data_IF_263862575464
#
_entry.id   IF_263862575464
#
_cell.length_a   1.000
_cell.length_b   1.000
_cell.length_c   1.000
_cell.angle_alpha   90.00
_cell.angle_beta   90.00
_cell.angle_gamma   90.00
#
_symmetry.space_group_name_H-M   'P 1'
#
loop_
_entity.id
_entity.type
_entity.pdbx_description
1 polymer ?
#
# COMPACT_ATOMS: atom_id res chain seq x y z
N UNK A 1 22.52 22.47 16.41
CA UNK A 1 21.69 21.18 15.46
C UNK A 1 22.90 20.81 14.43
N UNK A 2 23.13 19.38 14.06
CA UNK A 2 23.99 19.21 13.30
C UNK A 2 23.09 18.82 12.21
N UNK A 3 23.07 18.60 10.87
CA UNK A 3 22.46 18.24 9.50
C UNK A 3 21.29 17.31 9.68
N UNK A 4 22.21 15.88 10.81
CA UNK A 4 21.42 14.81 10.48
C UNK A 4 19.99 15.20 12.04
N UNK A 5 20.49 15.72 13.22
CA UNK A 5 19.85 16.02 13.84
C UNK A 5 18.33 16.75 13.55
N UNK A 6 18.70 17.63 12.79
CA UNK A 6 17.09 18.44 11.93
C UNK A 6 16.48 18.13 11.33
N UNK A 7 17.19 17.09 10.51
CA UNK A 7 16.46 16.16 9.62
C UNK A 7 15.44 15.27 9.97
N UNK A 8 16.12 14.19 11.64
CA UNK A 8 15.48 13.31 12.11
C UNK A 8 14.45 14.08 13.06
N UNK A 9 14.64 15.31 13.41
CA UNK A 9 13.46 15.74 14.28
C UNK A 9 12.30 16.68 13.28
N UNK A 10 12.60 16.73 12.08
CA UNK A 10 11.48 17.25 11.06
C UNK A 10 10.69 16.19 10.32
N UNK A 11 11.50 15.20 10.48
CA UNK A 11 10.85 13.28 10.06
C UNK A 11 9.70 13.37 11.29
N UNK A 12 10.40 12.93 12.24
CA UNK A 12 9.38 12.33 13.59
C UNK A 12 7.93 13.70 13.91
N UNK A 13 8.38 14.95 13.80
CA UNK A 13 7.15 15.87 13.37
C UNK A 13 6.14 15.26 12.18
N UNK A 14 6.94 15.50 11.03
CA UNK A 14 6.21 15.09 9.95
C UNK A 14 5.38 13.56 9.71
N UNK A 15 6.27 12.82 10.40
CA UNK A 15 5.32 11.58 10.23
C UNK A 15 4.29 11.40 11.14
N UNK A 16 4.54 12.12 12.64
CA UNK A 16 3.43 11.97 13.64
C UNK A 16 2.33 12.80 13.22
N UNK A 17 2.38 13.97 12.61
CA UNK A 17 1.87 14.76 11.84
C UNK A 17 0.81 14.17 11.16
N UNK A 18 1.10 13.51 10.00
CA UNK A 18 0.54 13.25 8.84
C UNK A 18 -0.28 11.57 9.31
N UNK A 19 0.47 10.87 10.69
CA UNK A 19 -0.37 9.61 11.46
C UNK A 19 -1.23 10.31 12.14
N UNK A 20 -1.31 11.59 12.39
CA UNK A 20 -2.32 12.01 13.38
C UNK A 20 -3.55 11.53 13.40
N UNK A 21 -4.33 11.31 12.38
CA UNK A 21 -5.87 10.58 11.92
C UNK A 21 -6.03 9.40 12.48
N UNK A 22 -5.24 8.67 11.22
CA UNK A 22 -5.54 6.91 11.70
C UNK A 22 -5.29 6.76 12.98
N UNK A 23 -3.92 7.53 13.43
CA UNK A 23 -3.59 6.80 15.30
C UNK A 23 -4.65 7.42 15.85
N UNK A 24 -5.50 8.82 15.71
CA UNK A 24 -6.51 8.81 16.91
C UNK A 24 -7.76 8.25 16.55
N UNK A 25 -8.26 7.54 15.51
CA UNK A 25 -8.99 6.41 14.89
C UNK A 25 -8.88 5.47 15.68
N UNK A 26 -7.61 4.63 15.49
CA UNK A 26 -7.11 3.38 15.87
C UNK A 26 -7.37 3.63 18.08
N UNK A 27 -7.13 4.55 18.38
CA UNK A 27 -7.27 4.59 19.67
C UNK A 27 -8.69 5.25 20.26
N UNK A 28 -9.66 5.92 19.36
CA UNK A 28 -10.86 5.75 19.43
C UNK A 28 -11.72 4.19 19.67
N UNK A 29 -10.94 3.31 18.54
CA UNK A 29 -11.47 1.72 18.61
C UNK A 29 -11.27 1.16 19.74
N UNK A 30 -9.75 1.20 20.17
CA UNK A 30 -9.13 0.57 21.32
C UNK A 30 -10.08 1.25 22.55
N UNK A 31 -10.68 2.36 22.67
CA UNK A 31 -11.31 3.20 23.78
C UNK A 31 -12.53 2.06 23.92
N UNK A 32 -13.24 2.35 22.83
CA UNK A 32 -14.75 1.62 22.38
C UNK A 32 -14.93 0.33 23.10
N UNK A 33 -13.78 -0.65 22.32
CA UNK A 33 -13.44 -1.85 23.14
C UNK A 33 -13.42 -2.20 24.64
N UNK A 34 -12.57 -1.58 24.90
CA UNK A 34 -11.85 -1.12 26.94
C UNK A 34 -13.46 -1.03 27.15
N UNK A 35 -14.48 -0.06 26.85
CA UNK A 35 -15.42 0.66 27.63
C UNK A 35 -16.93 -0.07 27.43
N UNK A 36 -16.48 -0.86 26.33
CA UNK A 36 -18.13 -1.53 26.14
C UNK A 36 -17.95 -2.59 25.53
N UNK A 37 -16.86 -3.60 25.50
CA UNK A 37 -16.54 -4.74 25.26
C UNK A 37 -16.64 -4.87 23.61
N UNK A 38 -17.40 -4.05 23.03
CA UNK A 38 -17.35 -3.92 21.30
C UNK A 38 -17.32 -2.48 20.69
N UNK A 39 -17.51 -2.33 19.55
CA UNK A 39 -17.35 -0.98 18.49
C UNK A 39 -18.53 -1.46 17.57
N UNK A 40 -19.63 -0.88 18.41
CA UNK A 40 -20.69 -0.43 16.98
C UNK A 40 -20.34 -0.13 15.95
N UNK A 41 -20.96 -0.92 14.82
CA UNK A 41 -20.63 -1.05 13.68
C UNK A 41 -20.70 0.68 13.08
N UNK A 42 -21.91 1.46 13.27
CA UNK A 42 -21.84 3.30 13.56
C UNK A 42 -20.98 3.84 13.28
N UNK A 43 -20.51 3.49 14.47
CA UNK A 43 -19.27 4.18 15.47
C UNK A 43 -18.08 4.23 14.94
N UNK A 44 -17.63 3.05 14.17
CA UNK A 44 -16.33 2.06 13.33
C UNK A 44 -15.99 3.49 12.48
N UNK A 45 -14.43 3.56 12.79
CA UNK A 45 -14.03 5.09 12.03
C UNK A 45 -13.35 4.08 10.33
N UNK A 46 -14.17 4.60 9.64
CA UNK A 46 -13.66 4.09 8.08
C UNK A 46 -11.97 5.01 8.26
N UNK A 47 -10.88 4.16 7.69
CA UNK A 47 -9.66 4.69 7.87
C UNK A 47 -9.10 3.68 8.79
N UNK A 48 -8.97 2.90 9.76
CA UNK A 48 -8.22 2.92 10.68
C UNK A 48 -6.99 2.02 10.17
N UNK A 49 -7.76 0.40 9.30
CA UNK A 49 -6.98 -0.57 8.81
C UNK A 49 -6.85 -0.26 7.19
N UNK A 50 -5.41 0.12 6.86
CA UNK A 50 -4.08 -0.55 7.51
C UNK A 50 -3.92 0.49 8.00
N UNK A 51 -4.18 1.52 7.74
CA UNK A 51 -3.59 2.83 8.16
C UNK A 51 -3.11 3.11 9.40
N UNK A 52 -3.65 2.87 10.39
CA UNK A 52 -3.09 2.67 11.96
C UNK A 52 -1.48 1.70 12.08
N UNK A 53 -1.89 0.44 11.61
CA UNK A 53 -0.62 -0.20 11.65
C UNK A 53 0.52 -0.12 10.82
N UNK A 54 0.25 0.50 10.02
CA UNK A 54 1.41 1.65 8.84
C UNK A 54 1.96 2.59 9.53
N UNK A 55 0.87 3.82 10.43
CA UNK A 55 1.60 4.49 11.13
C UNK A 55 2.40 4.36 12.27
N UNK A 56 1.92 3.13 13.10
CA UNK A 56 2.67 2.98 14.23
C UNK A 56 4.48 1.93 13.03
N UNK A 57 3.80 1.47 12.30
CA UNK A 57 5.18 1.14 11.65
C UNK A 57 6.24 1.51 11.28
N UNK A 58 5.49 2.95 10.83
CA UNK A 58 6.32 3.49 10.17
C UNK A 58 7.41 4.85 11.34
N UNK A 59 6.64 4.84 12.50
CA UNK A 59 6.49 5.77 13.94
C UNK A 59 7.61 5.34 14.31
N UNK A 60 7.62 4.12 14.68
CA UNK A 60 8.62 2.86 15.17
C UNK A 60 9.92 3.19 14.67
N UNK A 61 9.89 2.93 13.35
CA UNK A 61 11.04 3.00 12.36
C UNK A 61 11.81 4.44 12.47
N UNK A 62 11.23 5.73 11.85
CA UNK A 62 11.65 6.89 12.33
C UNK A 62 12.28 7.12 13.89
N UNK A 63 11.72 6.96 14.63
CA UNK A 63 12.05 6.97 15.97
C UNK A 63 13.36 5.91 16.04
N UNK A 64 13.15 5.06 15.56
CA UNK A 64 14.79 4.38 15.60
C UNK A 64 15.72 4.32 14.94
N UNK A 65 15.51 5.94 13.70
CA UNK A 65 16.40 6.15 13.12
C UNK A 65 17.34 6.40 13.55
N UNK A 66 18.19 7.89 14.53
CA UNK A 66 19.25 7.35 15.13
C UNK A 66 20.12 6.56 15.68
N UNK A 67 19.39 5.42 16.04
CA UNK A 67 19.75 4.11 17.17
C UNK A 67 20.62 3.18 15.67
N UNK A 68 19.63 2.91 14.87
CA UNK A 68 19.78 1.69 13.73
C UNK A 68 20.89 2.49 12.82
N UNK A 69 20.69 3.87 12.21
CA UNK A 69 21.89 4.50 11.94
C UNK A 69 23.48 4.24 12.18
N UNK A 70 23.56 4.59 13.42
CA UNK A 70 24.47 4.29 14.64
C UNK A 70 25.41 2.97 14.73
N UNK A 71 24.35 1.97 14.96
CA UNK A 71 24.42 0.46 15.19
C UNK A 71 24.22 -0.74 14.03
N UNK A 72 22.98 -0.07 13.13
CA UNK A 72 23.18 -1.31 11.81
C UNK A 72 23.99 -0.45 10.51
N UNK A 73 23.95 0.37 10.75
CA UNK A 73 24.74 1.58 9.34
C UNK A 73 24.23 1.27 8.17
N UNK A 74 25.37 0.35 7.39
CA UNK A 74 24.54 -0.02 5.90
C UNK A 74 23.66 -0.87 5.80
N UNK A 75 23.38 -1.76 7.12
CA UNK A 75 21.90 -2.40 7.02
C UNK A 75 20.73 -1.55 7.82
N UNK A 76 21.04 -0.25 7.78
CA UNK A 76 20.07 0.54 8.76
C UNK A 76 18.29 0.26 8.30
N UNK A 77 18.51 0.77 6.95
CA UNK A 77 17.61 0.11 6.28
C UNK A 77 16.43 -1.73 6.00
N UNK A 78 17.44 -1.95 5.94
CA UNK A 78 17.01 -3.62 5.70
C UNK A 78 16.44 -3.63 7.70
N UNK A 79 16.95 -3.83 8.66
CA UNK A 79 16.39 -4.19 10.06
C UNK A 79 15.47 -3.30 10.02
N UNK A 80 15.37 -1.83 9.33
CA UNK A 80 14.08 -1.17 9.78
C UNK A 80 12.99 -1.31 8.73
N UNK A 81 13.18 -2.23 7.86
CA UNK A 81 11.94 -2.82 7.11
C UNK A 81 11.99 -4.21 7.86
N UNK A 82 12.53 -4.54 8.44
CA UNK A 82 12.08 -5.91 9.22
C UNK A 82 11.69 -5.42 10.51
N UNK A 83 11.62 -4.46 11.29
CA UNK A 83 11.06 -4.20 12.42
C UNK A 83 9.64 -3.76 11.84
N UNK A 84 9.68 -2.91 11.10
CA UNK A 84 8.26 -2.24 10.75
C UNK A 84 7.42 -3.62 9.88
N UNK A 85 7.78 -4.18 9.49
CA UNK A 85 6.90 -5.33 9.35
C UNK A 85 6.24 -6.08 10.06
N UNK A 86 7.43 -6.82 11.20
CA UNK A 86 6.56 -6.93 12.03
C UNK A 86 5.82 -6.55 13.00
N UNK A 87 6.34 -5.04 13.29
CA UNK A 87 5.40 -4.07 13.93
C UNK A 87 3.55 -4.06 13.25
N UNK A 88 4.18 -4.02 11.63
CA UNK A 88 2.73 -3.82 10.94
C UNK A 88 2.34 -5.40 11.32
N UNK A 89 2.35 -6.18 11.24
CA UNK A 89 1.41 -7.30 11.09
C UNK A 89 1.00 -7.67 12.30
N UNK A 90 1.79 -7.40 13.65
CA UNK A 90 1.53 -7.85 14.67
C UNK A 90 0.45 -6.51 15.13
N UNK A 91 0.40 -5.42 14.98
CA UNK A 91 -1.06 -4.23 14.75
C UNK A 91 -1.66 -4.84 14.13
N UNK A 92 -1.78 -4.77 12.76
CA UNK A 92 -3.16 -5.55 11.76
C UNK A 92 -3.35 -6.94 12.90
N UNK A 93 -2.69 -8.10 13.15
CA UNK A 93 -3.95 -8.89 13.78
C UNK A 93 -4.22 -9.21 15.08
N UNK A 94 -3.66 -7.86 16.15
CA UNK A 94 -4.12 -7.34 16.88
C UNK A 94 -5.06 -7.00 17.07
N UNK A 95 -5.95 -5.70 15.96
CA UNK A 95 -6.39 -6.05 15.85
C UNK A 95 -7.67 -6.21 15.16
N UNK A 96 -7.40 -7.15 14.50
CA UNK A 96 -8.27 -7.88 13.87
C UNK A 96 -9.15 -9.16 14.77
N UNK A 97 -7.81 -9.55 15.69
CA UNK A 97 -8.46 -10.90 16.50
C UNK A 97 -9.22 -10.35 17.67
N UNK A 98 -8.86 -9.12 18.01
CA UNK A 98 -9.64 -8.77 19.76
C UNK A 98 -10.63 -7.74 19.25
N UNK A 99 -10.50 -6.98 18.17
CA UNK A 99 -11.88 -5.82 17.85
C UNK A 99 -12.81 -6.28 17.60
N UNK A 100 -14.05 -6.51 17.95
CA UNK A 100 -15.44 -6.90 18.00
C UNK A 100 -15.94 -5.92 17.46
N UNK A 101 -16.68 -6.27 16.60
CA UNK A 101 -17.66 -5.31 15.60
C UNK A 101 -19.14 -5.76 16.18
N UNK A 102 -19.81 -4.98 16.50
CA UNK A 102 -21.95 -5.05 16.83
C UNK A 102 -22.39 -4.28 15.73
N UNK A 103 -22.84 -4.91 15.37
CA UNK A 103 -24.26 -4.48 14.17
C UNK A 103 -25.35 -4.75 14.86
N UNK A 104 -26.00 -5.66 13.59
CA UNK A 104 -27.45 -6.74 13.68
C UNK A 104 -26.62 -8.10 14.38
N UNK A 105 -25.45 -8.33 14.13
CA UNK A 105 -24.74 -9.78 14.63
C UNK A 105 -23.31 -9.05 14.75
N UNK A 106 -22.54 -9.71 16.09
CA UNK A 106 -21.49 -9.63 16.99
C UNK A 106 -20.61 -10.39 15.75
N UNK A 107 -19.48 -9.75 15.62
CA UNK A 107 -18.77 -10.51 14.78
C UNK A 107 -16.89 -9.69 14.95
N UNK A 108 -15.92 -10.72 14.75
CA UNK A 108 -14.53 -9.47 14.96
C UNK A 108 -14.59 -9.09 13.82
N UNK A 109 -13.57 -7.94 14.17
CA UNK A 109 -13.44 -6.57 12.75
C UNK A 109 -13.01 -7.41 11.59
N UNK A 110 -12.00 -8.50 11.42
CA UNK A 110 -11.77 -9.20 10.53
C UNK A 110 -12.99 -9.38 9.27
N UNK A 111 -14.04 -10.55 10.29
CA UNK A 111 -15.24 -10.73 9.93
C UNK A 111 -16.02 -9.97 9.49
N UNK A 112 -16.09 -8.38 9.84
CA UNK A 112 -16.86 -7.44 9.65
C UNK A 112 -16.28 -6.58 8.12
N UNK A 113 -14.87 -6.64 8.26
CA UNK A 113 -14.06 -5.74 6.99
C UNK A 113 -14.92 -6.69 5.82
N UNK A 114 -14.28 -7.66 5.64
CA UNK A 114 -15.42 -9.07 4.90
C UNK A 114 -16.17 -8.97 4.52
N UNK A 115 -17.58 -8.47 5.00
CA UNK A 115 -18.84 -8.59 5.06
C UNK A 115 -18.68 -7.62 4.31
N UNK A 116 -18.39 -5.91 4.72
CA UNK A 116 -18.51 -4.51 3.85
C UNK A 116 -17.92 -4.90 2.43
N UNK A 117 -16.81 -5.82 2.19
CA UNK A 117 -16.26 -5.71 0.84
C UNK A 117 -16.96 -6.59 0.01
N UNK A 118 -17.90 -7.61 0.10
CA UNK A 118 -18.69 -8.33 -0.49
C UNK A 118 -20.58 -8.17 -0.70
N UNK A 119 -21.03 -7.43 0.05
CA UNK A 119 -22.09 -7.11 0.30
C UNK A 119 -22.56 -5.19 -0.16
N UNK A 120 -22.78 -5.47 -1.29
CA UNK A 120 -23.53 -4.42 -2.04
C UNK A 120 -24.73 -3.68 -0.89
N UNK A 121 -25.22 -2.21 -0.69
CA UNK A 121 -25.92 -1.72 0.12
C UNK A 121 -27.47 -1.73 -0.09
N UNK A 122 -27.86 -2.56 -1.67
CA UNK A 122 -28.71 -2.66 -2.05
C UNK A 122 -29.52 -3.68 -2.42
N UNK A 123 -28.85 -5.16 -2.65
CA UNK A 123 -29.06 -6.10 -2.86
C UNK A 123 -29.87 -7.01 -2.11
N UNK A 124 -30.69 -6.58 -0.67
CA UNK A 124 -31.22 -7.55 0.00
C UNK A 124 -32.28 -8.37 -0.63
N UNK A 125 -32.88 -8.39 -1.19
CA UNK A 125 -33.90 -8.49 -1.70
C UNK A 125 -34.09 -10.07 -2.68
N UNK A 126 -32.81 -10.14 -3.45
CA UNK A 126 -32.41 -11.36 -4.26
C UNK A 126 -31.75 -12.73 -4.06
N UNK A 127 -31.37 -12.98 -2.73
CA UNK A 127 -30.50 -13.41 -2.37
C UNK A 127 -30.47 -14.39 -1.34
N UNK A 128 -30.69 -16.19 -1.11
CA UNK A 128 -30.98 -16.92 -0.34
C UNK A 128 -30.20 -16.74 0.90
N UNK A 129 -29.67 -15.99 0.64
CA UNK A 129 -28.15 -16.58 1.95
C UNK A 129 -28.53 -15.54 3.16
N UNK A 130 -28.56 -15.88 4.20
CA UNK A 130 -28.78 -14.93 5.30
C UNK A 130 -27.18 -14.40 5.63
N UNK A 131 -26.86 -12.96 6.78
CA UNK A 131 -25.89 -12.54 7.01
C UNK A 131 -24.83 -13.68 7.86
N UNK A 132 -26.03 -14.45 8.71
CA UNK A 132 -25.40 -15.64 9.63
C UNK A 132 -24.62 -16.27 8.48
N UNK A 133 -25.13 -17.05 7.05
CA UNK A 133 -24.40 -17.92 6.69
C UNK A 133 -23.16 -17.56 6.18
N UNK A 134 -22.84 -16.34 6.06
CA UNK A 134 -21.49 -15.64 5.83
C UNK A 134 -20.20 -14.96 6.75
N UNK A 135 -21.37 -15.09 8.35
CA UNK A 135 -20.56 -15.02 8.94
C UNK A 135 -20.04 -16.19 9.50
N UNK A 136 -20.49 -17.59 9.18
CA UNK A 136 -20.26 -18.89 10.05
C UNK A 136 -19.34 -19.77 8.72
N UNK A 137 -19.35 -20.04 7.50
CA UNK A 137 -19.00 -20.68 6.48
C UNK A 137 -17.91 -20.55 5.30
N UNK A 138 -16.60 -20.91 5.78
CA UNK A 138 -15.60 -21.19 4.54
C UNK A 138 -14.93 -20.25 3.76
N UNK A 139 -14.13 -19.35 4.61
CA UNK A 139 -13.66 -18.32 4.30
C UNK A 139 -11.79 -18.04 4.58
N UNK A 140 -11.16 -17.64 3.14
CA UNK A 140 -10.05 -17.27 3.40
C UNK A 140 -9.66 -16.21 3.41
N UNK A 141 -8.02 -15.99 4.19
CA UNK A 141 -7.62 -15.10 4.44
C UNK A 141 -6.84 -14.52 3.72
N UNK A 142 -6.77 -15.12 2.35
CA UNK A 142 -6.30 -14.37 1.25
C UNK A 142 -6.82 -13.17 0.86
N UNK A 143 -8.17 -13.23 0.70
CA UNK A 143 -8.57 -11.69 0.60
C UNK A 143 -8.25 -10.50 0.81
N UNK A 144 -6.89 -10.47 2.20
CA UNK A 144 -6.70 -9.36 2.46
C UNK A 144 -4.90 -9.22 1.78
N UNK A 145 -4.85 -10.16 0.94
CA UNK A 145 -3.38 -10.16 0.31
C UNK A 145 -3.13 -8.65 -0.63
N UNK A 146 -4.17 -7.90 -1.16
CA UNK A 146 -4.46 -6.78 -2.08
C UNK A 146 -4.29 -5.45 -0.85
N UNK A 147 -4.74 -5.97 0.09
CA UNK A 147 -4.52 -4.60 1.27
C UNK A 147 -2.81 -5.19 2.07
N UNK A 148 -2.22 -5.80 2.18
CA UNK A 148 -1.46 -5.96 2.42
C UNK A 148 0.18 -5.56 1.58
N UNK A 149 -0.22 -6.40 0.12
CA UNK A 149 0.81 -5.27 -0.18
C UNK A 149 0.95 -4.36 -0.72
N UNK A 150 -0.17 -3.53 -0.81
CA UNK A 150 -0.55 -1.81 -0.67
C UNK A 150 0.71 -1.28 0.36
N UNK A 151 0.25 -2.34 1.37
CA UNK A 151 0.70 -1.69 2.58
C UNK A 151 1.98 -1.83 2.73
N UNK A 152 2.56 -3.41 2.53
CA UNK A 152 4.42 -3.39 2.94
C UNK A 152 4.88 -2.66 1.55
N UNK A 153 4.55 -2.52 0.20
CA UNK A 153 5.30 -1.74 -1.08
C UNK A 153 5.22 0.11 -0.02
N UNK A 154 4.18 0.44 0.54
CA UNK A 154 4.19 1.66 0.97
C UNK A 154 5.24 1.99 2.02
N UNK A 155 5.30 0.69 3.61
CA UNK A 155 6.05 1.00 4.30
C UNK A 155 7.66 1.26 3.49
N UNK A 156 7.81 0.24 2.67
CA UNK A 156 9.46 0.05 2.25
C UNK A 156 9.80 1.27 1.48
N UNK A 157 8.48 1.89 0.59
CA UNK A 157 9.11 3.30 -0.32
C UNK A 157 9.07 4.31 0.95
N UNK A 158 8.27 4.59 1.74
CA UNK A 158 8.29 5.42 2.87
C UNK A 158 9.95 5.52 3.78
N UNK A 159 10.31 4.01 4.08
CA UNK A 159 11.32 3.71 4.87
C UNK A 159 12.35 4.24 3.94
N UNK A 160 12.40 3.72 2.88
CA UNK A 160 14.03 4.22 2.01
C UNK A 160 13.87 5.47 1.57
N UNK A 161 12.74 6.54 1.66
CA UNK A 161 12.76 7.91 1.65
C UNK A 161 13.37 8.38 3.22
N UNK A 162 13.00 8.07 4.23
CA UNK A 162 13.86 8.50 5.42
C UNK A 162 15.59 7.93 6.14
N UNK A 163 15.27 6.47 5.91
CA UNK A 163 16.72 6.09 5.73
C UNK A 163 17.73 6.41 4.69
N UNK A 164 17.14 6.32 3.74
CA UNK A 164 18.44 6.77 2.50
C UNK A 164 18.93 8.30 2.33
N UNK A 165 17.48 9.48 2.52
CA UNK A 165 18.09 10.81 3.09
C UNK A 165 18.92 10.62 4.56
N UNK A 166 18.49 9.72 5.24
CA UNK A 166 19.24 10.07 7.15
C UNK A 166 21.21 9.13 6.30
N UNK A 167 21.09 7.96 5.50
CA UNK A 167 22.29 7.80 4.95
C UNK A 167 23.26 8.45 4.16
N UNK A 168 22.07 9.30 3.63
CA UNK A 168 23.12 10.61 2.02
C UNK A 168 23.78 11.25 2.89
N UNK A 169 23.05 12.05 4.06
CA UNK A 169 23.37 13.13 4.90
C UNK A 169 24.44 12.66 6.02
N UNK A 170 24.64 11.74 6.70
CA UNK A 170 25.86 11.23 7.21
C UNK A 170 26.74 10.88 6.72
N UNK A 171 26.83 10.28 5.09
CA UNK A 171 28.42 9.86 4.43
C UNK A 171 28.27 11.04 3.62
N UNK A 172 27.68 12.07 3.64
CA UNK A 172 28.12 13.13 2.57
C UNK A 172 28.03 12.89 1.35
N UNK A 173 27.37 11.47 0.68
CA UNK A 173 27.72 10.64 -0.39
C UNK A 173 26.09 11.18 -1.45
N UNK A 174 25.77 12.46 -2.27
CA UNK A 174 25.09 12.84 -3.25
C UNK A 174 24.63 11.42 -4.15
N UNK A 175 25.49 10.64 -4.26
CA UNK A 175 25.01 9.66 -5.37
C UNK A 175 23.19 8.96 -5.87
N UNK A 176 22.62 9.14 -4.54
CA UNK A 176 21.47 8.25 -4.35
C UNK A 176 20.13 9.42 -4.38
N UNK A 177 20.42 11.23 -4.50
CA UNK A 177 20.31 11.72 -3.97
C UNK A 177 18.35 11.61 -4.97
N UNK A 178 18.77 11.89 -6.55
CA UNK A 178 18.10 11.91 -7.55
C UNK A 178 16.87 10.89 -6.94
N UNK A 179 17.39 9.53 -6.80
CA UNK A 179 16.86 8.48 -6.72
C UNK A 179 15.52 8.58 -5.32
N UNK A 180 15.82 9.23 -4.47
CA UNK A 180 15.75 9.59 -3.28
C UNK A 180 14.52 10.58 -3.19
N UNK A 181 14.88 11.67 -3.85
CA UNK A 181 13.51 12.43 -4.60
C UNK A 181 12.44 12.25 -5.26
N UNK A 182 13.00 11.23 -6.58
CA UNK A 182 11.92 10.38 -7.19
C UNK A 182 10.91 9.38 -6.17
N UNK A 183 12.48 8.71 -5.27
CA UNK A 183 11.04 7.86 -4.64
C UNK A 183 10.12 8.70 -3.87
N UNK A 184 10.58 9.76 -3.16
CA UNK A 184 9.78 10.62 -2.05
C UNK A 184 8.45 11.24 -2.76
N UNK A 185 8.48 11.74 -3.71
CA UNK A 185 7.88 12.25 -4.74
C UNK A 185 6.73 10.84 -5.34
N UNK A 186 7.39 9.88 -5.57
CA UNK A 186 6.17 8.45 -5.94
C UNK A 186 5.66 8.33 -4.73
N UNK A 187 6.49 7.86 -3.31
CA UNK A 187 5.62 7.32 -2.42
C UNK A 187 4.23 8.72 -1.87
N UNK A 188 4.99 9.96 -1.65
CA UNK A 188 3.46 10.88 -1.75
C UNK A 188 2.39 10.93 -2.89
N UNK A 189 2.65 10.48 -4.01
CA UNK A 189 1.31 10.10 -4.65
C UNK A 189 0.96 8.73 -4.55
N UNK A 190 1.82 7.84 -4.50
CA UNK A 190 0.98 6.50 -3.82
C UNK A 190 0.28 6.33 -2.83
N UNK A 191 0.96 7.25 -1.82
CA UNK A 191 -0.03 7.36 -0.52
C UNK A 191 -1.43 8.79 -0.48
N UNK A 192 -1.28 9.47 -1.46
CA UNK A 192 -2.22 9.99 -1.75
C UNK A 192 -3.50 9.51 -2.55
N UNK A 193 -2.87 8.78 -3.38
CA UNK A 193 -4.12 7.40 -4.27
C UNK A 193 -4.63 6.27 -3.19
N UNK A 194 -3.73 6.01 -2.23
CA UNK A 194 -4.35 5.18 -1.58
C UNK A 194 -5.27 6.08 -0.36
N UNK A 195 -5.33 7.04 -0.04
CA UNK A 195 -6.18 8.14 1.00
C UNK A 195 -7.65 8.24 0.07
N UNK A 196 -7.43 8.42 -1.36
CA UNK A 196 -8.24 8.84 -2.33
C UNK A 196 -9.00 7.50 -2.58
N UNK A 197 -8.36 6.87 -2.90
CA UNK A 197 -8.71 5.28 -3.19
C UNK A 197 -10.14 5.27 -2.12
N UNK A 198 -9.55 5.65 -0.66
CA UNK A 198 -10.36 4.98 0.44
C UNK A 198 -11.72 5.97 0.36
N UNK A 199 -11.48 6.71 -0.39
CA UNK A 199 -12.74 7.89 -0.54
C UNK A 199 -13.68 7.72 -1.61
N UNK A 200 -12.71 7.02 -2.93
CA UNK A 200 -14.02 6.91 -3.41
C UNK A 200 -13.95 5.56 -3.80
N UNK A 201 -13.84 4.64 -2.75
CA UNK A 201 -14.58 3.18 -2.22
C UNK A 201 -16.23 4.06 -1.94
N UNK A 202 -16.17 5.22 -1.65
CA UNK A 202 -17.69 5.71 -1.62
C UNK A 202 -18.71 5.75 -3.24
N UNK A 203 -17.58 5.78 -4.29
CA UNK A 203 -18.54 5.56 -5.56
C UNK A 203 -18.67 4.28 -6.40
N UNK A 204 -18.44 3.43 -5.45
CA UNK A 204 -18.52 1.89 -6.55
C UNK A 204 -20.05 1.24 -5.79
N UNK A 205 -21.54 1.46 -6.56
CA UNK A 205 -22.19 0.52 -6.47
C UNK A 205 -22.64 -0.74 -6.43
N UNK A 206 -20.96 -1.45 -6.47
CA UNK A 206 -21.38 -2.86 -5.74
C UNK A 206 -20.59 -3.88 -7.25
N UNK A 207 -20.88 -3.58 -8.43
CA UNK A 207 -21.12 -3.37 -9.57
C UNK A 207 -19.35 -4.46 -9.65
N UNK A 208 -19.16 -5.19 -10.69
CA UNK A 208 -18.21 -5.80 -11.15
C UNK A 208 -17.65 -4.52 -12.46
N UNK A 209 -18.61 -4.35 -12.76
CA UNK A 209 -18.21 -2.93 -14.28
C UNK A 209 -18.59 -1.44 -13.48
N UNK A 210 -16.97 -1.21 -13.59
CA UNK A 210 -17.05 0.35 -12.74
C UNK A 210 -17.37 1.23 -14.05
N UNK A 211 -18.17 2.61 -13.56
CA UNK A 211 -18.03 3.94 -14.55
C UNK A 211 -16.17 4.29 -14.69
N UNK A 212 -16.71 5.02 -16.12
CA UNK A 212 -15.07 5.52 -16.40
C UNK A 212 -14.32 6.48 -15.12
N UNK A 213 -14.68 7.15 -14.59
CA UNK A 213 -13.97 7.92 -13.58
C UNK A 213 -12.82 7.03 -12.83
N UNK A 214 -13.94 6.44 -11.76
CA UNK A 214 -13.16 4.69 -10.97
C UNK A 214 -12.03 3.81 -11.42
N UNK A 215 -12.39 3.56 -13.22
CA UNK A 215 -11.84 2.65 -13.80
C UNK A 215 -10.50 3.47 -14.28
N UNK A 216 -10.51 4.98 -14.34
CA UNK A 216 -9.01 5.50 -14.74
C UNK A 216 -8.46 6.12 -13.57
N UNK A 217 -9.16 5.93 -12.55
CA UNK A 217 -8.16 6.35 -11.12
C UNK A 217 -7.71 4.60 -10.47
N UNK A 218 -8.42 3.99 -10.63
CA UNK A 218 -7.48 2.69 -10.65
C UNK A 218 -6.32 2.36 -11.53
N UNK A 219 -6.71 2.61 -13.29
CA UNK A 219 -5.51 2.41 -13.85
C UNK A 219 -4.21 3.43 -13.43
N UNK A 220 -4.25 4.28 -13.19
CA UNK A 220 -3.41 5.32 -12.44
C UNK A 220 -3.24 4.45 -10.82
N UNK A 221 -3.79 4.14 -10.36
CA UNK A 221 -3.27 3.76 -9.26
C UNK A 221 -2.41 2.23 -9.34
N UNK A 222 -2.72 1.42 -9.83
CA UNK A 222 -1.55 0.31 -10.49
C UNK A 222 -0.47 0.73 -11.23
N UNK A 223 -0.61 1.44 -12.01
CA UNK A 223 0.45 1.82 -12.85
C UNK A 223 1.17 2.88 -11.68
N UNK A 224 0.97 3.58 -10.41
CA UNK A 224 2.08 4.47 -9.56
C UNK A 224 2.26 3.23 -8.41
N UNK A 225 1.48 2.57 -8.36
CA UNK A 225 1.95 1.56 -7.20
C UNK A 225 3.20 0.47 -7.83
N UNK A 226 3.24 -0.43 -9.15
CA UNK A 226 4.42 -0.83 -9.71
C UNK A 226 5.37 0.53 -9.88
N UNK A 227 5.37 1.21 -10.48
CA UNK A 227 5.92 2.17 -10.48
C UNK A 227 7.04 2.68 -9.44
N UNK A 228 6.24 2.97 -8.30
CA UNK A 228 7.17 2.85 -6.80
C UNK A 228 7.95 2.16 -6.86
N UNK A 229 7.64 0.72 -6.42
CA UNK A 229 8.03 -0.27 -6.30
C UNK A 229 9.46 -0.92 -7.25
N UNK A 230 9.36 -0.38 -8.44
CA UNK A 230 10.45 -0.46 -9.47
C UNK A 230 11.53 0.77 -8.83
N UNK A 231 11.11 2.09 -8.65
CA UNK A 231 11.72 3.07 -8.39
C UNK A 231 12.30 2.43 -6.85
N UNK A 232 11.65 1.97 -6.46
CA UNK A 232 12.74 1.43 -4.81
C UNK A 232 13.78 0.47 -5.33
N UNK A 233 13.28 -0.49 -6.08
CA UNK A 233 14.00 -1.48 -6.81
C UNK A 233 15.35 -0.73 -7.10
N UNK A 234 15.41 0.25 -8.48
CA UNK A 234 16.00 1.00 -8.95
C UNK A 234 17.09 2.10 -8.40
N UNK A 235 16.60 2.08 -7.21
CA UNK A 235 17.41 3.27 -6.00
C UNK A 235 18.70 2.66 -5.86
N UNK A 236 18.51 1.33 -5.64
CA UNK A 236 19.50 0.34 -5.09
C UNK A 236 20.78 -0.10 -5.88
N UNK A 237 20.08 -0.26 -7.90
CA UNK A 237 20.67 -0.83 -8.49
C UNK A 237 21.78 0.39 -9.12
N UNK A 238 21.59 1.60 -9.33
CA UNK A 238 22.71 2.76 -9.69
C UNK A 238 23.53 2.95 -9.85
N UNK A 239 24.20 3.09 -10.93
CA UNK A 239 25.68 2.77 -11.37
C UNK A 239 26.14 1.10 -11.89
N UNK A 240 25.00 0.33 -12.37
CA UNK A 240 25.35 -0.61 -12.63
C UNK A 240 24.35 -0.49 -14.31
N UNK A 241 25.56 -1.57 -14.72
CA UNK A 241 24.83 -1.66 -16.03
C UNK A 241 23.36 -1.38 -16.62
N UNK A 242 22.87 -1.14 -17.62
CA UNK A 242 21.70 -0.71 -17.80
C UNK A 242 20.53 -1.61 -17.86
N UNK A 243 20.86 -2.67 -17.80
CA UNK A 243 20.14 -3.96 -17.78
C UNK A 243 19.52 -4.27 -16.15
N UNK A 244 20.58 -4.04 -15.15
CA UNK A 244 20.07 -3.90 -13.94
C UNK A 244 19.91 -2.45 -13.51
N UNK A 245 19.94 -1.48 -13.77
CA UNK A 245 19.87 -0.39 -13.69
C UNK A 245 18.50 0.06 -13.89
N UNK A 246 18.06 -0.27 -15.29
CA UNK A 246 16.62 0.21 -16.00
C UNK A 246 15.82 -1.22 -16.04
N UNK A 247 16.31 -2.11 -16.66
CA UNK A 247 15.80 -3.21 -17.38
C UNK A 247 15.04 -3.67 -15.83
N UNK A 248 16.00 -4.39 -14.89
CA UNK A 248 15.47 -4.95 -13.98
C UNK A 248 14.63 -4.30 -13.41
N UNK A 249 14.35 -2.79 -12.72
CA UNK A 249 13.42 -2.13 -11.91
C UNK A 249 12.22 -1.82 -12.76
N UNK A 250 12.34 -1.95 -14.27
CA UNK A 250 10.97 -2.44 -15.33
C UNK A 250 10.23 -3.61 -14.61
N UNK A 251 10.90 -4.37 -14.72
CA UNK A 251 10.27 -5.86 -14.77
C UNK A 251 9.78 -5.74 -13.26
N UNK A 252 10.85 -5.39 -12.48
CA UNK A 252 9.80 -4.95 -10.52
C UNK A 252 8.41 -4.70 -10.88
N UNK A 253 8.17 -3.20 -11.71
CA UNK A 253 7.18 -2.72 -11.61
C UNK A 253 6.48 -3.32 -12.37
N UNK A 254 6.34 -4.31 -13.38
CA UNK A 254 5.26 -4.68 -14.02
C UNK A 254 4.61 -6.26 -13.29
N UNK A 255 5.67 -6.44 -12.67
CA UNK A 255 5.34 -7.74 -11.87
C UNK A 255 4.71 -7.44 -10.62
N UNK A 256 5.16 -6.67 -9.65
CA UNK A 256 4.76 -5.84 -8.60
C UNK A 256 2.93 -5.32 -9.15
N UNK A 257 2.67 -4.72 -10.33
CA UNK A 257 1.24 -4.32 -10.96
C UNK A 257 0.75 -5.49 -11.43
N UNK A 258 1.28 -7.11 -11.63
CA UNK A 258 0.24 -8.38 -11.58
C UNK A 258 0.36 -8.66 -10.38
N UNK A 259 1.12 -8.78 -9.73
CA UNK A 259 0.73 -8.98 -8.44
C UNK A 259 -0.87 -8.27 -7.53
N UNK A 260 -0.79 -7.21 -8.00
CA UNK A 260 -2.46 -6.38 -7.79
C UNK A 260 -3.27 -7.03 -7.73
N UNK A 261 -2.98 -7.06 -9.26
CA UNK A 261 -4.26 -8.04 -10.14
C UNK A 261 -4.67 -9.46 -9.62
N UNK A 262 -3.68 -10.27 -9.75
CA UNK A 262 -3.92 -11.44 -8.33
C UNK A 262 -4.49 -11.47 -7.15
N UNK A 263 -3.81 -10.10 -6.67
CA UNK A 263 -4.68 -9.73 -5.04
C UNK A 263 -6.05 -9.13 -5.40
N UNK A 264 -6.49 -8.65 -6.73
CA UNK A 264 -7.70 -8.20 -6.49
C UNK A 264 -8.68 -9.14 -7.33
N UNK A 265 -8.29 -10.24 -7.86
CA UNK A 265 -8.76 -11.63 -8.19
C UNK A 265 -8.98 -12.32 -7.44
N UNK A 266 -7.98 -12.29 -6.15
CA UNK A 266 -8.69 -12.92 -4.92
C UNK A 266 -9.34 -12.46 -4.14
N UNK A 267 -9.49 -11.05 -4.05
CA UNK A 267 -10.27 -9.91 -3.22
C UNK A 267 -11.89 -10.43 -3.98
N UNK A 268 -12.10 -10.66 -5.15
CA UNK A 268 -13.24 -10.46 -6.03
C UNK A 268 -13.68 -11.72 -5.93
N UNK A 269 -13.11 -12.94 -5.77
CA UNK A 269 -13.56 -14.35 -5.88
C UNK A 269 -13.12 -15.07 -7.40
N UNK A 270 -12.32 -14.64 -8.12
CA UNK A 270 -12.00 -15.20 -9.39
C UNK A 270 -12.15 -13.90 -10.10
N UNK A 271 -12.66 -12.84 -9.96
CA UNK A 271 -13.00 -11.94 -10.89
C UNK A 271 -11.87 -10.91 -10.68
N UNK A 272 -12.26 -9.50 -11.82
CA UNK A 272 -11.40 -8.72 -11.92
C UNK A 272 -12.48 -7.48 -12.53
N UNK A 273 -12.52 -6.13 -11.65
CA UNK A 273 -13.28 -5.10 -12.62
C UNK A 273 -13.35 -4.80 -13.69
N UNK A 274 -14.16 -4.41 -14.34
CA UNK A 274 -14.28 -4.15 -15.74
C UNK A 274 -14.34 -2.75 -15.96
N UNK A 275 -13.21 -2.27 -16.71
CA UNK A 275 -13.40 -1.00 -17.06
C UNK A 275 -14.81 -0.03 -18.24
N UNK A 276 -14.99 -0.95 -18.60
CA UNK A 276 -16.16 -0.96 -19.71
C UNK A 276 -16.96 -2.00 -20.25
N UNK A 277 -17.35 -1.90 -21.36
CA UNK A 277 -17.59 -3.05 -22.44
C UNK A 277 -16.97 -3.36 -24.05
N UNK A 278 -16.47 -4.16 -23.81
CA UNK A 278 -16.51 -4.88 -25.44
C UNK A 278 -14.86 -5.06 -25.57
N UNK A 279 -14.34 -5.48 -26.43
CA UNK A 279 -12.76 -6.37 -26.84
C UNK A 279 -11.60 -5.72 -26.01
N UNK A 280 -11.77 -4.41 -25.69
CA UNK A 280 -10.71 -4.07 -24.95
C UNK A 280 -10.83 -4.11 -23.42
N UNK A 281 -12.10 -4.54 -22.92
CA UNK A 281 -12.71 -4.28 -21.42
C UNK A 281 -12.85 -5.86 -21.08
N UNK A 282 -13.38 -6.57 -22.21
CA UNK A 282 -13.62 -8.01 -21.92
C UNK A 282 -12.35 -9.05 -21.56
N UNK A 283 -12.64 -10.21 -20.80
CA UNK A 283 -11.41 -10.74 -20.27
C UNK A 283 -11.45 -11.38 -21.61
N UNK A 284 -9.94 -12.25 -21.85
CA UNK A 284 -9.40 -13.09 -22.56
C UNK A 284 -9.93 -14.10 -22.69
N UNK A 285 -10.38 -15.00 -23.44
CA UNK A 285 -10.71 -16.39 -23.69
C UNK A 285 -9.68 -17.36 -23.00
N UNK A 286 -9.66 -18.02 -21.76
CA UNK A 286 -8.77 -18.85 -20.64
C UNK A 286 -8.34 -17.98 -19.99
N UNK A 287 -8.08 -16.50 -19.67
CA UNK A 287 -7.45 -15.76 -18.54
C UNK A 287 -8.54 -14.82 -18.32
N UNK A 288 -8.55 -14.22 -16.86
CA UNK A 288 -9.30 -13.40 -16.46
C UNK A 288 -8.95 -11.87 -16.93
N UNK A 289 -7.84 -11.67 -17.23
CA UNK A 289 -7.18 -10.29 -17.37
C UNK A 289 -7.89 -10.09 -18.97
N UNK A 290 -8.31 -8.62 -18.88
CA UNK A 290 -8.60 -7.67 -19.97
C UNK A 290 -7.56 -7.72 -20.56
N UNK A 291 -7.65 -6.91 -21.98
CA UNK A 291 -6.56 -6.53 -22.97
C UNK A 291 -5.85 -4.96 -21.70
N UNK A 292 -6.96 -4.46 -21.37
CA UNK A 292 -6.38 -2.88 -20.66
C UNK A 292 -5.45 -3.24 -19.74
N UNK A 293 -6.20 -4.46 -18.42
CA UNK A 293 -5.07 -4.49 -18.05
C UNK A 293 -3.42 -5.31 -17.95
N UNK A 294 -3.46 -5.94 -19.51
CA UNK A 294 -1.85 -6.09 -19.53
C UNK A 294 -1.58 -5.09 -20.24
N UNK A 295 -2.11 -3.49 -20.76
CA UNK A 295 -1.72 -2.76 -20.92
C UNK A 295 -1.43 -2.14 -19.83
N UNK A 296 -2.11 -1.76 -18.79
CA UNK A 296 -1.37 -0.93 -17.55
C UNK A 296 -0.09 -1.84 -16.93
N UNK A 297 -0.39 -3.35 -16.93
CA UNK A 297 1.04 -4.00 -16.53
C UNK A 297 2.34 -3.37 -17.23
N UNK A 298 2.36 -3.45 -18.43
CA UNK A 298 3.06 -2.77 -19.60
C UNK A 298 3.82 -1.30 -19.33
N UNK A 299 2.34 -0.34 -19.20
CA UNK A 299 2.88 0.80 -19.40
C UNK A 299 3.40 0.81 -17.83
N UNK A 300 3.11 0.41 -16.66
CA UNK A 300 3.95 0.58 -15.18
C UNK A 300 5.29 0.26 -15.71
N UNK A 301 5.73 -0.86 -16.15
CA UNK A 301 7.47 -0.92 -16.43
C UNK A 301 7.78 -0.23 -17.35
N UNK A 302 7.23 0.36 -18.53
CA UNK A 302 7.69 1.27 -19.41
C UNK A 302 7.79 2.75 -18.71
N UNK A 303 6.90 3.22 -17.44
CA UNK A 303 7.02 4.26 -17.26
C UNK A 303 8.17 4.45 -16.49
N UNK A 304 8.09 2.83 -15.57
CA UNK A 304 9.23 3.24 -14.31
C UNK A 304 10.56 2.81 -15.34
N UNK A 305 10.62 2.56 -16.87
CA UNK A 305 12.08 2.29 -17.40
C UNK A 305 12.20 3.69 -17.60
N UNK A 306 11.11 4.63 -18.44
CA UNK A 306 11.64 6.12 -18.39
C UNK A 306 12.19 6.80 -17.51
N UNK A 307 12.00 6.91 -16.13
CA UNK A 307 12.46 7.35 -14.65
C UNK A 307 13.38 6.87 -14.39
N UNK A 308 13.81 5.70 -14.20
CA UNK A 308 15.15 4.84 -13.98
C UNK A 308 16.33 5.47 -14.87
N UNK A 309 15.89 5.10 -16.35
CA UNK A 309 16.48 5.88 -17.30
C UNK A 309 17.09 7.13 -16.65
N UNK A 310 16.58 7.84 -16.55
CA UNK A 310 16.61 9.92 -16.04
C UNK A 310 17.57 9.70 -14.87
N UNK A 311 17.47 9.02 -14.23
CA UNK A 311 18.21 8.89 -12.88
C UNK A 311 19.27 7.63 -12.87
N UNK A 312 19.65 7.17 -14.16
CA UNK A 312 20.98 6.23 -13.94
C UNK A 312 21.92 7.41 -14.93
N UNK A 313 21.26 7.89 -15.79
CA UNK A 313 22.32 8.98 -16.81
C UNK A 313 22.99 9.77 -16.16
N UNK A 314 23.17 10.25 -15.20
CA UNK A 314 23.62 11.29 -14.67
C UNK A 314 25.01 10.94 -13.88
N UNK A 315 25.07 9.75 -13.86
CA UNK A 315 26.02 9.19 -13.39
C UNK A 315 27.62 8.31 -14.52
N UNK A 316 27.02 8.54 -15.59
CA UNK A 316 27.99 8.20 -16.72
C UNK A 316 28.82 9.04 -17.32
N UNK A 317 28.35 10.63 -16.93
CA UNK A 317 29.23 11.61 -18.01
C UNK A 317 30.44 11.92 -16.65
N UNK A 318 31.02 11.02 -16.10
CA UNK A 318 32.77 10.99 -15.95
C UNK A 318 34.00 10.37 -16.30
N UNK A 319 33.68 10.20 -17.49
CA UNK A 319 35.39 9.34 -18.10
C UNK A 319 36.06 10.75 -18.94
#
# INVERSE_FOLDING_TARGET
MTHFKKFYLLSVIGVITASFYPLLMGVKVVTDMVRNGTVLAENYPKYIIPYTPISLAVIIAVLLLPVLMKYAQKFALAVASAISLVAFFISELLLESKVIITSTVTTTLESWQMYMCYVPPEEHQTRTWRAIDVLIGDYSPAFKIHFYIISVVLIFAILNSFYGFAQMIITKNKDRLKALVIQSVSTALFLGLCILACFTAFFRDGEITVSTLPAVLMSLFFIVFGVTAGIYAGSFLLKKKKTLSVLLPSIVASVVTLIMYIGEMILLNGHLYRFGFGLLFDGINGIVLAPIDILIIIASGCINAAICHTFSKTNIIEV
#
